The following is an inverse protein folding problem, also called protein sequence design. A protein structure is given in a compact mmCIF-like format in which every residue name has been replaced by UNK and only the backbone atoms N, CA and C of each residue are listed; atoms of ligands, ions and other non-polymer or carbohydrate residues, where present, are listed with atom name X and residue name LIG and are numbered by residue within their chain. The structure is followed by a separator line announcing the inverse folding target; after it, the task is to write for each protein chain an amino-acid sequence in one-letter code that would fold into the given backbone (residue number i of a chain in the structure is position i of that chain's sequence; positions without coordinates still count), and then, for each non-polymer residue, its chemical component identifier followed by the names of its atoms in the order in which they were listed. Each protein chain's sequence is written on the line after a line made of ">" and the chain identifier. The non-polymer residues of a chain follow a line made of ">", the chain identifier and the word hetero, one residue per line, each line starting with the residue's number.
data_IF_817187831330
#
_entry.id   IF_817187831330
#
_cell.length_a   1.000
_cell.length_b   1.000
_cell.length_c   1.000
_cell.angle_alpha   90.00
_cell.angle_beta   90.00
_cell.angle_gamma   90.00
#
_symmetry.space_group_name_H-M   'P 1'
#
loop_
_entity.id
_entity.type
_entity.pdbx_description
1 polymer ?
#
# COMPACT_ATOMS: atom_id res chain seq x y z
N UNK A 1 -21.82 10.94 1.68
CA UNK A 1 -20.66 11.13 1.07
C UNK A 1 -19.66 9.69 1.18
N UNK A 2 -19.57 8.75 0.76
CA UNK A 2 -18.75 7.36 0.75
C UNK A 2 -17.12 8.29 1.33
N UNK A 3 -16.73 8.55 2.42
CA UNK A 3 -15.39 9.00 2.53
C UNK A 3 -14.72 8.08 2.24
N UNK A 4 -13.77 7.68 1.40
CA UNK A 4 -13.02 6.77 1.71
C UNK A 4 -11.52 7.18 1.94
N UNK A 5 -11.06 5.78 3.35
CA UNK A 5 -10.28 5.80 4.13
C UNK A 5 -8.52 5.41 3.67
N UNK A 6 -8.07 5.35 4.17
CA UNK A 6 -6.39 5.36 3.97
C UNK A 6 -5.90 4.40 5.16
N UNK A 7 -4.87 3.55 4.71
CA UNK A 7 -3.87 2.59 4.58
C UNK A 7 -2.84 1.94 4.45
N UNK A 8 -1.65 2.16 4.97
CA UNK A 8 -0.60 1.98 4.12
C UNK A 8 -0.21 0.68 5.34
N UNK A 9 0.06 -0.57 4.45
CA UNK A 9 0.61 -1.57 5.06
C UNK A 9 1.79 -2.38 4.36
N UNK A 10 2.93 -2.71 5.25
CA UNK A 10 3.82 -3.80 5.17
C UNK A 10 3.98 -4.90 5.50
N UNK A 11 4.30 -6.24 4.35
CA UNK A 11 4.06 -7.72 4.78
C UNK A 11 5.20 -8.03 4.43
N UNK A 12 5.93 -7.98 3.53
CA UNK A 12 6.48 -8.54 2.48
C UNK A 12 6.24 -8.09 1.15
N UNK A 13 6.61 -9.02 -0.06
CA UNK A 13 6.73 -8.24 -1.49
C UNK A 13 5.48 -8.14 -1.70
N UNK A 14 5.33 -6.65 -2.43
CA UNK A 14 3.91 -5.93 -2.11
C UNK A 14 3.40 -6.58 -3.79
N UNK A 15 3.40 -7.37 -4.88
CA UNK A 15 3.59 -8.01 -5.75
C UNK A 15 2.04 -9.32 -5.17
N UNK A 16 2.46 -10.09 -4.14
CA UNK A 16 1.51 -11.00 -3.41
C UNK A 16 0.49 -10.27 -2.48
N UNK A 17 0.96 -9.21 -2.07
CA UNK A 17 0.28 -8.42 -0.87
C UNK A 17 -0.99 -7.87 -1.91
N UNK A 18 -0.16 -6.97 -3.12
CA UNK A 18 -1.56 -6.04 -3.45
C UNK A 18 -2.31 -6.86 -4.52
N UNK A 19 -1.98 -8.30 -4.84
CA UNK A 19 -3.06 -8.89 -5.46
C UNK A 19 -4.11 -9.57 -5.11
N UNK A 20 -3.73 -9.89 -3.68
CA UNK A 20 -4.32 -10.25 -2.39
C UNK A 20 -5.56 -9.14 -1.94
N UNK A 21 -4.84 -8.14 -1.01
CA UNK A 21 -5.28 -7.54 -0.71
C UNK A 21 -6.57 -6.47 -1.86
N UNK A 22 -6.46 -6.00 -2.78
CA UNK A 22 -7.25 -6.05 -3.70
C UNK A 22 -8.52 -6.29 -4.05
N UNK A 23 -9.28 -7.69 -3.86
CA UNK A 23 -9.89 -8.09 -4.03
C UNK A 23 -11.28 -8.23 -2.87
N UNK A 24 -10.09 -7.54 -1.75
CA UNK A 24 -11.30 -7.90 -0.49
C UNK A 24 -12.48 -6.82 -1.20
N UNK A 25 -13.79 -7.21 0.20
CA UNK A 25 -14.45 -5.85 -0.03
C UNK A 25 -14.59 -4.63 0.57
N UNK A 26 -15.19 -3.49 0.16
CA UNK A 26 -14.58 -2.05 0.35
C UNK A 26 -13.46 -1.47 -0.04
N UNK A 27 -12.67 -2.10 -0.76
CA UNK A 27 -11.06 -1.61 -1.28
C UNK A 27 -11.66 -0.89 -2.65
N UNK A 28 -11.51 0.01 -2.76
CA UNK A 28 -11.55 0.84 -4.42
C UNK A 28 -10.13 1.17 -4.80
N UNK A 29 -8.96 1.40 -4.55
CA UNK A 29 -7.92 1.18 -4.85
C UNK A 29 -6.61 0.66 -4.10
N UNK A 30 -5.79 0.54 -5.03
CA UNK A 30 -4.70 -0.18 -4.44
C UNK A 30 -3.17 0.44 -5.09
N UNK A 31 -2.14 1.17 -4.59
CA UNK A 31 -1.06 1.18 -5.27
C UNK A 31 0.50 0.64 -4.41
N UNK A 32 1.13 0.57 -5.10
CA UNK A 32 2.67 -0.22 -4.75
C UNK A 32 3.40 0.95 -4.54
N UNK A 33 4.55 0.58 -3.08
CA UNK A 33 5.65 1.95 -3.04
C UNK A 33 6.98 1.48 -2.38
N UNK A 34 7.23 2.35 -1.71
CA UNK A 34 8.22 2.10 -0.86
C UNK A 34 8.09 3.18 0.26
N UNK A 35 8.05 3.02 1.82
CA UNK A 35 7.68 3.47 2.77
C UNK A 35 8.64 2.72 4.46
N UNK A 36 8.55 4.40 4.76
CA UNK A 36 9.27 3.93 6.74
C UNK A 36 10.86 3.91 6.33
N UNK A 37 11.39 4.36 5.59
CA UNK A 37 12.91 4.87 5.74
C UNK A 37 13.09 6.09 5.45
N UNK A 38 14.30 6.43 5.23
CA UNK A 38 14.29 7.97 5.32
C UNK A 38 15.10 8.42 3.99
N UNK A 39 15.27 7.61 2.48
CA UNK A 39 16.23 7.81 1.72
C UNK A 39 14.57 8.40 0.48
N UNK A 40 14.36 9.75 0.42
CA UNK A 40 13.88 10.35 -0.21
C UNK A 40 13.86 10.09 -2.38
N UNK A 41 12.49 10.15 -2.84
CA UNK A 41 12.43 9.52 -3.86
C UNK A 41 12.94 7.96 -4.45
N UNK A 42 12.43 7.09 -3.26
CA UNK A 42 12.99 5.74 -2.93
C UNK A 42 12.21 5.07 -4.55
N UNK A 43 13.24 3.94 -5.06
CA UNK A 43 13.51 3.49 -6.14
C UNK A 43 13.52 1.94 -6.12
N UNK A 44 12.92 1.28 -7.06
CA UNK A 44 13.11 -0.47 -6.50
C UNK A 44 14.55 -0.72 -6.49
N UNK A 45 15.43 0.06 -6.94
CA UNK A 45 17.01 -0.37 -7.03
C UNK A 45 17.59 0.55 -5.76
N UNK A 46 16.70 1.16 -4.84
CA UNK A 46 17.68 1.85 -3.95
C UNK A 46 16.43 2.71 -3.05
N UNK A 47 16.10 2.02 -1.95
CA UNK A 47 14.77 2.12 -1.03
C UNK A 47 15.57 1.50 -0.04
N UNK A 48 17.02 1.85 0.61
CA UNK A 48 17.80 1.52 1.77
C UNK A 48 16.54 1.97 2.93
N UNK A 49 16.09 1.44 3.95
CA UNK A 49 15.39 1.13 4.88
C UNK A 49 14.09 1.46 4.91
N UNK A 50 13.37 1.81 3.56
CA UNK A 50 11.80 1.44 3.10
C UNK A 50 11.86 -0.07 3.24
N UNK A 51 10.42 -0.31 3.65
CA UNK A 51 9.36 -1.27 3.37
C UNK A 51 8.87 -1.53 2.36
N UNK A 52 9.05 -2.74 1.34
CA UNK A 52 7.67 -2.37 0.34
C UNK A 52 6.10 -2.61 1.15
N UNK A 53 5.53 -1.46 0.30
CA UNK A 53 4.60 -1.37 1.15
C UNK A 53 3.26 -1.46 0.07
N UNK A 54 1.81 -1.18 0.60
CA UNK A 54 0.57 -0.91 -0.23
C UNK A 54 -0.20 0.21 0.27
N UNK A 55 -0.35 0.97 -0.22
CA UNK A 55 -1.23 2.24 0.17
C UNK A 55 -3.09 1.46 -0.23
N UNK A 56 -3.66 1.01 0.91
CA UNK A 56 -5.35 1.29 0.76
C UNK A 56 -5.59 2.27 1.05
N UNK A 57 -7.06 2.23 -1.07
CA UNK A 57 -8.00 3.63 0.01
C UNK A 57 -9.62 2.47 -0.43
N UNK A 58 -9.78 2.63 0.65
CA UNK A 58 -11.57 1.85 1.26
C UNK A 58 -12.76 2.66 1.54
N UNK A 59 -13.73 1.88 1.62
CA UNK A 59 -14.56 2.41 1.97
C UNK A 59 -15.10 2.09 3.06
N UNK A 60 -15.16 2.58 4.71
CA UNK A 60 -15.32 1.90 5.91
C UNK A 60 -17.01 1.47 6.49
N UNK A 61 -17.53 1.46 5.56
CA UNK A 61 -18.71 1.39 5.20
C UNK A 61 -19.27 -0.08 4.92
N UNK A 62 -18.20 -0.60 4.29
CA UNK A 62 -18.72 -1.61 3.51
C UNK A 62 -17.68 -3.10 3.44
#
# INVERSE_FOLDING_TARGET
>A
MAQTEKAVLAGGCFWGMQDLVRKQPGVVSTRVGYTGGKVANATYRNHEGHAEAIEILYDPER
#
